data_IF_035641483435
#
_entry.id   IF_035641483435
#
_cell.length_a   1.000
_cell.length_b   1.000
_cell.length_c   1.000
_cell.angle_alpha   90.00
_cell.angle_beta   90.00
_cell.angle_gamma   90.00
#
_symmetry.space_group_name_H-M   'P 1'
#
loop_
_entity.id
_entity.type
_entity.pdbx_description
1 polymer ?
#
# COMPACT_ATOMS: atom_id res chain seq x y z
N UNK A 1 -13.06 -2.37 -3.00
CA UNK A 1 -11.51 -1.11 -2.82
C UNK A 1 -11.51 -0.58 -1.75
N UNK A 2 -12.23 -0.16 -0.46
CA UNK A 2 -12.17 0.25 0.95
C UNK A 2 -11.46 -1.52 1.69
N UNK A 3 -11.93 -2.11 1.13
CA UNK A 3 -11.79 -3.81 1.86
C UNK A 3 -10.12 -3.60 1.44
N UNK A 4 -9.76 -3.76 0.30
CA UNK A 4 -8.75 -4.25 -0.52
C UNK A 4 -7.51 -3.26 0.07
N UNK A 5 -8.11 -1.68 0.47
CA UNK A 5 -7.10 -0.74 0.87
C UNK A 5 -6.68 -1.29 2.83
N UNK A 6 -7.98 -1.28 3.20
CA UNK A 6 -7.99 -2.03 4.48
C UNK A 6 -6.98 -3.46 5.00
N UNK A 7 -6.99 -4.19 4.34
CA UNK A 7 -6.58 -5.24 4.12
C UNK A 7 -5.25 -5.26 4.01
N UNK A 8 -4.57 -4.30 3.22
CA UNK A 8 -3.52 -3.81 2.42
C UNK A 8 -2.50 -3.11 3.62
N UNK A 9 -2.78 -1.85 4.67
CA UNK A 9 -2.78 -1.61 5.42
C UNK A 9 -2.67 -2.32 6.68
N UNK A 10 -3.49 -3.31 6.47
CA UNK A 10 -3.95 -4.28 8.01
C UNK A 10 -2.42 -5.46 8.17
N UNK A 11 -2.28 -5.96 6.80
CA UNK A 11 -0.83 -6.88 6.49
C UNK A 11 0.27 -6.10 6.69
N UNK A 12 0.70 -4.55 6.27
CA UNK A 12 1.67 -4.07 6.32
C UNK A 12 1.85 -3.72 7.84
N UNK A 13 1.29 -3.24 8.58
CA UNK A 13 0.98 -2.84 9.82
C UNK A 13 1.24 -4.46 11.15
N UNK A 14 0.80 -5.45 10.71
CA UNK A 14 1.39 -6.77 11.06
C UNK A 14 2.81 -6.78 10.71
N UNK A 15 3.44 -6.71 10.04
CA UNK A 15 4.57 -6.70 9.75
C UNK A 15 5.67 -5.52 10.01
N UNK A 16 5.07 -4.44 10.01
CA UNK A 16 5.85 -3.39 11.01
C UNK A 16 6.67 -2.66 10.49
N UNK A 17 5.13 -2.46 8.98
CA UNK A 17 5.52 -1.50 8.02
C UNK A 17 4.14 -0.34 7.95
N UNK A 18 4.34 1.22 7.47
CA UNK A 18 3.33 1.72 7.39
C UNK A 18 3.48 1.84 5.61
N UNK A 19 2.39 2.44 4.90
CA UNK A 19 2.61 3.03 3.66
C UNK A 19 2.96 4.16 4.18
N UNK A 20 4.00 5.61 3.67
CA UNK A 20 4.94 6.95 3.46
C UNK A 20 3.92 7.35 2.01
N UNK A 21 2.65 6.99 2.23
CA UNK A 21 2.05 8.18 0.59
C UNK A 21 0.52 8.17 1.52
N UNK A 22 -0.17 9.66 0.21
CA UNK A 22 -1.27 9.78 0.71
C UNK A 22 -2.45 9.20 0.78
N UNK A 23 -3.77 9.17 1.20
CA UNK A 23 -4.71 8.22 1.32
C UNK A 23 -5.31 8.64 -0.21
N UNK A 24 -5.16 9.54 -0.64
CA UNK A 24 -5.49 9.56 -2.26
C UNK A 24 -4.34 9.24 -3.38
N UNK A 25 -3.36 8.54 -2.97
CA UNK A 25 -2.35 8.25 -4.30
C UNK A 25 -2.74 6.47 -3.51
N UNK A 26 -2.91 6.14 -2.39
CA UNK A 26 -2.95 5.07 -2.14
C UNK A 26 -3.82 4.27 -3.19
N UNK A 27 -5.56 5.38 -3.11
CA UNK A 27 -6.25 4.97 -3.99
C UNK A 27 -6.16 4.86 -5.43
N UNK A 28 -5.31 5.94 -5.98
CA UNK A 28 -5.16 6.15 -6.76
C UNK A 28 -4.33 4.19 -7.53
N UNK A 29 -3.76 3.83 -6.99
CA UNK A 29 -2.99 3.24 -6.85
C UNK A 29 -3.95 2.00 -6.81
N UNK A 30 -4.39 1.51 -6.03
CA UNK A 30 -5.36 0.22 -6.20
C UNK A 30 -6.29 0.69 -6.87
N UNK A 31 -7.01 1.49 -7.72
CA UNK A 31 -7.99 1.94 -8.41
C UNK A 31 -7.38 1.15 -9.66
N UNK A 32 -6.30 1.38 -10.22
CA UNK A 32 -5.58 0.87 -11.30
C UNK A 32 -5.32 -0.52 -11.16
N UNK A 33 -5.05 -0.70 -10.16
CA UNK A 33 -4.60 -2.68 -9.81
C UNK A 33 -6.01 -3.24 -9.95
N UNK A 34 -6.94 -2.52 -9.56
CA UNK A 34 -8.93 -3.02 -10.00
C UNK A 34 -9.67 -3.16 -11.21
N UNK A 35 -8.57 -1.70 -11.74
CA UNK A 35 -9.15 -1.52 -13.40
C UNK A 35 -8.24 -2.33 -14.29
N UNK A 36 -7.07 -3.37 -14.06
CA UNK A 36 -6.22 -4.07 -14.70
C UNK A 36 -5.31 -3.05 -15.34
N UNK A 37 -5.22 -1.59 -15.14
CA UNK A 37 -4.48 -1.01 -15.45
C UNK A 37 -2.88 -0.87 -15.31
N UNK A 38 -2.50 -1.49 -13.91
CA UNK A 38 -1.45 -1.69 -13.33
C UNK A 38 -1.70 -3.14 -13.15
N UNK A 39 -0.61 -4.18 -13.13
CA UNK A 39 -0.18 -5.95 -12.79
C UNK A 39 0.48 -5.76 -11.67
N UNK A 40 0.90 -7.13 -10.94
CA UNK A 40 0.98 -7.14 -9.64
C UNK A 40 2.56 -6.53 -9.47
N UNK A 41 3.19 -6.36 -11.08
CA UNK A 41 5.00 -6.14 -10.35
C UNK A 41 4.58 -4.63 -10.31
N UNK A 42 4.17 -4.08 -11.28
CA UNK A 42 4.05 -2.39 -11.23
C UNK A 42 3.55 -1.62 -9.54
N UNK A 43 2.39 -2.90 -9.03
CA UNK A 43 1.42 -2.11 -7.93
C UNK A 43 3.20 -2.55 -6.75
N UNK A 44 3.28 -3.54 -6.81
CA UNK A 44 4.37 -4.15 -6.15
C UNK A 44 5.97 -3.37 -5.81
N UNK A 45 6.24 -2.75 -6.73
CA UNK A 45 7.70 -1.66 -7.11
C UNK A 45 7.07 -0.55 -6.15
N UNK A 46 5.72 -0.07 -6.42
CA UNK A 46 5.21 1.44 -5.71
C UNK A 46 5.42 1.02 -4.82
N UNK A 47 4.71 -0.40 -3.93
CA UNK A 47 4.62 0.08 -2.68
C UNK A 47 6.40 -0.56 -2.27
N UNK A 48 6.75 -1.12 -2.52
CA UNK A 48 8.30 -1.47 -2.14
C UNK A 48 9.14 -0.10 -2.23
N UNK A 49 8.23 1.36 -2.78
CA UNK A 49 9.01 2.42 -2.48
C UNK A 49 8.44 3.37 -1.73
N UNK A 50 7.28 2.94 -1.30
CA UNK A 50 6.62 3.72 -0.31
C UNK A 50 6.24 2.85 0.66
N UNK A 51 6.77 2.05 1.78
CA UNK A 51 6.61 1.43 2.53
C UNK A 51 7.93 1.91 3.39
N UNK A 52 7.95 2.05 4.62
CA UNK A 52 8.71 3.05 5.75
C UNK A 52 8.68 1.67 6.93
N UNK A 53 9.63 1.69 7.87
CA UNK A 53 9.35 0.83 9.39
C UNK A 53 8.32 1.47 9.76
N UNK A 54 7.46 0.97 10.46
CA UNK A 54 6.68 1.64 11.99
C UNK A 54 7.97 2.05 12.71
N UNK A 55 7.88 3.50 13.11
CA UNK A 55 9.38 4.01 13.98
C UNK A 55 9.06 2.85 15.35
N UNK A 56 9.62 2.37 15.52
CA UNK A 56 9.89 1.40 17.22
C UNK A 56 9.76 2.63 17.82
N UNK A 57 8.82 2.74 18.95
CA UNK A 57 8.89 4.24 19.85
C UNK A 57 9.62 3.50 20.86
N UNK A 58 10.88 3.46 21.08
CA UNK A 58 11.53 2.75 22.44
C UNK A 58 11.15 3.74 23.09
#
# INVERSE_FOLDING_TARGET
KRIAHAAMETFLVLNGYEIEASVDEQERVILRVASGEAGREAFTEWLAAHIVPVAENR
#
